data_IF_294136134809
#
_entry.id   IF_294136134809
#
_cell.length_a   1.000
_cell.length_b   1.000
_cell.length_c   1.000
_cell.angle_alpha   90.00
_cell.angle_beta   90.00
_cell.angle_gamma   90.00
#
_symmetry.space_group_name_H-M   'P 1'
#
loop_
_entity.id
_entity.type
_entity.pdbx_description
1 polymer ?
#
# COMPACT_ATOMS: atom_id res chain seq x y z
N UNK A 1 -20.77 43.95 -1.78
CA UNK A 1 -19.75 43.20 -2.30
C UNK A 1 -18.43 42.52 -1.99
N UNK A 2 -18.42 41.59 -0.94
CA UNK A 2 -17.43 41.01 0.01
C UNK A 2 -16.32 41.06 -0.97
N UNK A 3 -15.24 41.79 -0.73
CA UNK A 3 -13.65 42.04 -1.59
C UNK A 3 -13.31 40.20 -1.56
N UNK A 4 -12.92 39.99 -2.90
CA UNK A 4 -12.16 38.49 -2.91
C UNK A 4 -10.95 38.70 -2.34
N UNK A 5 -10.11 39.65 -2.13
CA UNK A 5 -8.96 39.72 -1.67
C UNK A 5 -9.14 39.72 0.03
N UNK A 6 -10.25 39.85 0.82
CA UNK A 6 -10.70 39.73 1.96
C UNK A 6 -11.04 38.03 2.47
N UNK A 7 -11.51 37.21 1.63
CA UNK A 7 -11.64 36.01 1.80
C UNK A 7 -10.90 35.23 1.44
N UNK A 8 -10.03 35.75 0.51
CA UNK A 8 -8.61 34.97 0.77
C UNK A 8 -7.58 34.99 1.83
N UNK A 9 -7.54 36.38 2.35
CA UNK A 9 -7.01 36.16 3.24
C UNK A 9 -7.24 35.43 4.50
N UNK A 10 -8.95 35.30 4.44
CA UNK A 10 -9.41 34.69 5.38
C UNK A 10 -9.03 32.94 5.51
N UNK A 11 -9.28 32.77 3.95
CA UNK A 11 -8.73 31.34 3.56
C UNK A 11 -7.33 31.05 4.20
N UNK A 12 -6.46 31.63 3.95
CA UNK A 12 -4.92 31.72 4.47
C UNK A 12 -4.71 31.74 5.46
N UNK A 13 -5.27 32.30 6.29
CA UNK A 13 -5.19 32.60 7.98
C UNK A 13 -5.98 31.06 8.64
N UNK A 14 -6.84 30.11 8.15
CA UNK A 14 -7.49 29.49 8.87
C UNK A 14 -6.87 28.21 7.88
N UNK A 15 -6.40 28.09 6.85
CA UNK A 15 -5.22 26.97 6.69
C UNK A 15 -4.05 27.08 7.39
N UNK A 16 -3.17 28.22 7.83
CA UNK A 16 -2.34 28.54 8.57
C UNK A 16 -2.64 28.03 9.97
N UNK A 17 -3.60 28.24 10.69
CA UNK A 17 -4.49 27.91 12.55
C UNK A 17 -4.55 26.33 11.83
N UNK A 18 -5.12 25.76 11.20
CA UNK A 18 -5.53 24.07 10.64
C UNK A 18 -3.83 23.45 10.63
N UNK A 19 -2.64 24.03 10.04
CA UNK A 19 -1.62 23.41 9.76
C UNK A 19 -0.69 23.42 11.04
N UNK A 20 -0.53 24.43 11.98
CA UNK A 20 -0.08 25.06 13.39
C UNK A 20 -0.81 23.78 14.27
N UNK A 21 -2.22 23.39 14.33
CA UNK A 21 -2.79 22.60 15.15
C UNK A 21 -2.29 21.16 14.82
N UNK A 22 -2.04 20.59 13.49
CA UNK A 22 -1.40 19.53 13.04
C UNK A 22 -0.23 19.33 13.26
N UNK A 23 1.14 20.44 13.31
CA UNK A 23 2.09 20.59 13.43
C UNK A 23 2.63 20.30 15.22
N UNK A 24 1.74 20.79 16.17
CA UNK A 24 1.46 20.53 17.49
C UNK A 24 0.95 19.46 17.49
N UNK A 25 0.22 18.63 17.11
CA UNK A 25 0.05 17.10 17.51
C UNK A 25 0.93 16.08 17.30
N UNK A 26 1.73 16.31 16.10
CA UNK A 26 2.87 15.73 15.35
C UNK A 26 3.73 15.49 16.45
N UNK A 27 4.45 17.04 17.15
CA UNK A 27 5.24 17.27 17.91
C UNK A 27 4.44 16.61 19.46
N UNK A 28 3.84 16.61 19.52
CA UNK A 28 3.19 16.16 21.00
C UNK A 28 3.08 14.62 20.98
N UNK A 29 3.26 13.88 19.92
CA UNK A 29 3.10 12.62 19.66
C UNK A 29 4.67 12.02 19.39
N UNK A 30 5.28 12.61 18.69
CA UNK A 30 6.83 12.52 18.35
C UNK A 30 7.70 12.62 19.63
N UNK A 31 7.17 13.11 21.05
CA UNK A 31 7.98 13.58 22.20
C UNK A 31 7.81 12.25 23.01
N UNK A 32 6.25 11.13 22.59
CA UNK A 32 6.16 10.32 23.59
C UNK A 32 6.61 8.59 23.08
N UNK A 33 7.22 9.60 21.44
CA UNK A 33 7.86 8.03 21.38
C UNK A 33 9.12 7.72 21.81
N UNK A 34 9.41 6.52 21.72
CA UNK A 34 10.79 6.09 22.10
C UNK A 34 11.99 6.24 21.47
N UNK A 35 12.96 6.64 22.16
CA UNK A 35 14.50 6.75 21.35
C UNK A 35 14.35 5.56 20.01
N UNK A 36 13.97 4.55 19.89
CA UNK A 36 14.39 3.38 18.89
C UNK A 36 13.42 3.21 18.33
N UNK A 37 12.02 4.14 18.13
CA UNK A 37 10.92 4.38 17.46
C UNK A 37 11.00 6.03 16.69
N UNK A 38 11.49 7.03 17.10
CA UNK A 38 11.76 7.94 16.53
C UNK A 38 12.42 8.23 15.02
N UNK A 39 13.42 7.20 14.68
CA UNK A 39 13.81 7.01 13.28
C UNK A 39 12.78 6.81 12.29
N UNK A 40 12.08 5.24 12.68
CA UNK A 40 10.56 4.71 11.95
C UNK A 40 9.62 5.99 12.31
N UNK A 41 9.51 6.85 13.32
CA UNK A 41 8.32 7.62 13.20
C UNK A 41 8.66 8.85 11.89
N UNK A 42 9.82 9.61 12.18
CA UNK A 42 10.51 10.44 11.20
C UNK A 42 10.34 9.86 9.56
N UNK A 43 11.17 9.06 9.42
CA UNK A 43 10.58 8.12 8.11
C UNK A 43 9.27 7.95 7.59
N UNK A 44 7.92 7.48 8.25
CA UNK A 44 6.92 7.26 7.94
C UNK A 44 6.26 9.03 7.52
N UNK A 45 6.60 9.74 8.55
CA UNK A 45 5.84 11.40 8.46
C UNK A 45 6.74 11.95 7.02
N UNK A 46 8.12 11.77 6.88
CA UNK A 46 8.69 11.74 5.25
C UNK A 46 7.89 11.25 4.10
N UNK A 47 7.48 10.25 4.38
CA UNK A 47 6.74 9.53 3.49
C UNK A 47 5.21 9.73 3.04
N UNK A 48 4.87 10.70 4.08
CA UNK A 48 3.66 11.10 3.86
C UNK A 48 3.48 12.80 3.32
N UNK A 49 5.20 13.19 3.71
CA UNK A 49 5.26 14.57 2.75
C UNK A 49 5.16 14.48 0.89
N UNK A 50 6.31 13.37 0.72
CA UNK A 50 6.47 12.81 0.03
C UNK A 50 5.24 12.61 -1.03
N UNK A 51 4.54 11.72 -0.43
CA UNK A 51 2.88 11.14 -1.15
C UNK A 51 2.21 12.37 -1.46
N UNK A 52 1.70 13.30 -0.82
CA UNK A 52 1.33 14.92 -0.43
C UNK A 52 1.86 15.35 -1.92
N UNK A 53 3.00 15.87 -2.06
CA UNK A 53 3.46 16.10 -3.31
C UNK A 53 3.51 15.94 -4.29
N UNK A 54 3.89 14.46 -4.30
CA UNK A 54 3.23 13.87 -5.64
C UNK A 54 1.84 13.54 -5.98
N UNK A 55 1.03 13.77 -5.12
CA UNK A 55 -0.69 13.56 -5.05
C UNK A 55 -1.01 12.14 -5.09
N UNK A 56 -0.22 11.27 -4.57
CA UNK A 56 -0.56 9.72 -4.25
C UNK A 56 -0.45 9.86 -2.76
N UNK A 57 -1.83 10.36 -2.24
CA UNK A 57 -2.03 9.68 -0.24
C UNK A 57 -1.02 8.09 -0.10
N UNK A 58 -0.65 8.41 0.81
CA UNK A 58 0.19 7.05 0.84
C UNK A 58 -0.81 6.77 2.55
N UNK A 59 -2.05 5.55 2.53
CA UNK A 59 -2.66 5.16 3.30
C UNK A 59 -1.08 4.49 4.23
N UNK A 60 -1.28 5.39 5.11
CA UNK A 60 -0.52 4.48 6.25
C UNK A 60 -1.49 3.47 7.25
N UNK A 61 -1.42 2.95 6.96
CA UNK A 61 -2.48 1.42 7.40
C UNK A 61 -1.77 0.83 8.37
N UNK A 62 -1.80 1.03 9.67
CA UNK A 62 -0.94 0.40 10.58
C UNK A 62 -1.74 -1.04 11.10
N UNK A 63 -1.72 -1.67 9.57
CA UNK A 63 -2.60 -2.78 9.40
C UNK A 63 -1.87 -4.01 8.79
N UNK A 64 -1.65 -4.89 9.46
CA UNK A 64 -0.67 -6.21 8.62
C UNK A 64 -1.55 -6.23 7.34
N UNK A 65 -0.72 -6.03 6.10
CA UNK A 65 -1.31 -6.35 5.00
C UNK A 65 -1.09 -7.34 4.44
N UNK A 66 -2.23 -7.82 5.18
CA UNK A 66 -2.54 -9.36 4.86
C UNK A 66 -2.83 -9.70 3.89
N UNK A 67 -2.57 -10.70 3.16
CA UNK A 67 -2.30 -11.06 1.65
C UNK A 67 -4.26 -11.78 1.05
N UNK A 68 -4.97 -11.28 1.18
CA UNK A 68 -6.55 -11.64 0.57
C UNK A 68 -6.58 -13.23 -0.23
N UNK A 69 -6.73 -14.13 0.31
CA UNK A 69 -6.76 -15.25 -0.52
C UNK A 69 -7.62 -15.50 -1.56
N UNK A 70 -8.97 -15.39 -1.17
CA UNK A 70 -9.98 -15.21 -1.86
C UNK A 70 -10.15 -14.09 -3.06
N UNK A 71 -9.63 -12.83 -2.86
CA UNK A 71 -9.53 -12.29 -3.88
C UNK A 71 -8.49 -12.52 -5.08
N UNK A 72 -7.61 -12.85 -4.67
CA UNK A 72 -6.07 -13.31 -5.72
C UNK A 72 -6.89 -14.68 -6.31
N UNK A 73 -7.51 -16.07 -5.82
CA UNK A 73 -7.95 -16.74 -6.51
C UNK A 73 -9.54 -16.28 -7.31
N UNK A 74 -10.05 -15.11 -7.24
CA UNK A 74 -11.08 -14.67 -7.97
C UNK A 74 -10.52 -14.19 -9.32
N UNK A 75 -9.62 -13.30 -8.99
CA UNK A 75 -8.82 -12.48 -9.99
C UNK A 75 -8.33 -13.58 -11.07
N UNK A 76 -7.74 -14.96 -10.73
CA UNK A 76 -6.81 -15.52 -11.30
C UNK A 76 -8.02 -16.13 -12.10
N UNK A 77 -9.27 -16.26 -11.40
CA UNK A 77 -10.67 -16.85 -12.34
C UNK A 77 -11.13 -16.55 -13.57
N UNK A 78 -11.33 -15.25 -13.05
CA UNK A 78 -11.51 -13.97 -13.83
C UNK A 78 -10.29 -13.68 -15.17
N UNK A 79 -9.67 -13.78 -15.11
CA UNK A 79 -8.30 -13.81 -16.17
C UNK A 79 -8.47 -15.70 -16.73
N UNK A 80 -8.64 -16.07 -16.48
CA UNK A 80 -9.14 -17.52 -16.93
C UNK A 80 -8.20 -18.79 -16.84
N UNK A 81 -7.62 -18.86 -15.77
CA UNK A 81 -6.77 -19.53 -14.90
C UNK A 81 -7.41 -20.82 -14.19
N UNK A 82 -7.62 -21.91 -14.48
CA UNK A 82 -8.66 -22.76 -13.60
C UNK A 82 -8.04 -23.14 -12.53
N UNK A 83 -6.22 -22.80 -12.41
CA UNK A 83 -5.67 -23.57 -11.12
C UNK A 83 -4.02 -22.37 -11.25
N UNK A 84 -3.53 -22.44 -10.42
CA UNK A 84 -2.00 -21.83 -10.27
C UNK A 84 -1.36 -22.37 -11.08
N UNK A 85 -1.26 -23.71 -11.39
CA UNK A 85 -0.05 -24.26 -12.51
C UNK A 85 -0.03 -23.58 -13.72
N UNK A 86 -1.64 -23.48 -13.94
CA UNK A 86 -1.80 -22.63 -15.19
C UNK A 86 -1.18 -21.41 -15.55
N UNK A 87 -1.67 -20.85 -14.39
CA UNK A 87 -1.00 -19.13 -13.88
C UNK A 87 0.52 -18.89 -13.68
N UNK A 88 1.22 -20.15 -13.00
CA UNK A 88 2.46 -20.32 -13.23
C UNK A 88 3.27 -20.53 -14.43
N UNK A 89 2.60 -21.07 -15.41
CA UNK A 89 3.47 -21.73 -16.71
C UNK A 89 3.15 -20.19 -17.71
N UNK A 90 1.99 -19.86 -17.39
CA UNK A 90 1.65 -18.47 -18.06
C UNK A 90 3.09 -17.02 -17.76
N UNK A 91 2.83 -16.92 -16.54
CA UNK A 91 3.61 -16.46 -16.06
C UNK A 91 5.25 -16.53 -15.97
N UNK A 92 5.72 -17.65 -16.62
CA UNK A 92 7.05 -18.24 -17.03
C UNK A 92 7.38 -18.49 -18.31
N UNK A 93 6.65 -18.08 -19.56
CA UNK A 93 6.56 -18.38 -20.59
C UNK A 93 6.85 -20.10 -20.94
N UNK A 94 5.63 -20.95 -20.34
CA UNK A 94 5.30 -22.14 -20.38
C UNK A 94 6.55 -23.08 -19.49
N UNK A 95 7.42 -22.53 -18.90
CA UNK A 95 8.29 -23.09 -18.57
C UNK A 95 8.02 -23.54 -17.22
N UNK A 96 7.63 -24.64 -16.89
CA UNK A 96 7.66 -25.60 -16.02
C UNK A 96 8.17 -25.28 -14.32
N UNK A 97 7.87 -23.97 -13.92
CA UNK A 97 8.61 -23.44 -12.96
C UNK A 97 7.53 -23.81 -11.44
N UNK A 98 8.49 -25.02 -10.99
CA UNK A 98 7.82 -25.66 -9.85
C UNK A 98 7.81 -24.71 -8.63
N UNK A 99 8.28 -23.78 -8.54
CA UNK A 99 8.69 -23.33 -7.46
C UNK A 99 7.86 -21.69 -7.46
N UNK A 100 7.53 -21.16 -8.68
CA UNK A 100 6.47 -20.32 -8.71
C UNK A 100 5.47 -20.47 -8.54
N UNK A 101 4.60 -22.32 -9.08
CA UNK A 101 3.63 -22.60 -8.51
C UNK A 101 2.99 -23.12 -7.44
N UNK A 102 4.39 -23.30 -6.55
CA UNK A 102 4.37 -23.31 -4.65
C UNK A 102 4.27 -22.32 -4.16
N UNK A 103 4.70 -20.98 -4.94
CA UNK A 103 4.17 -19.85 -4.17
C UNK A 103 3.08 -19.26 -4.21
N UNK A 104 2.64 -19.61 -5.58
CA UNK A 104 1.17 -18.91 -5.92
C UNK A 104 0.29 -19.71 -5.06
N UNK A 105 0.25 -21.18 -4.79
CA UNK A 105 -0.43 -22.48 -4.06
C UNK A 105 -0.45 -21.93 -2.09
N UNK A 106 0.97 -21.23 -2.11
CA UNK A 106 0.84 -21.00 -0.55
C UNK A 106 0.43 -19.74 -0.35
N UNK A 107 0.19 -18.92 -1.22
CA UNK A 107 -0.71 -17.47 -0.94
C UNK A 107 -2.00 -18.06 -1.31
N UNK A 108 -2.60 -18.81 -1.81
CA UNK A 108 -3.97 -19.00 -2.43
C UNK A 108 -4.68 -19.87 -1.01
N UNK A 109 -3.82 -20.20 -0.47
CA UNK A 109 -3.94 -21.32 0.75
C UNK A 109 -3.94 -20.64 1.90
N UNK A 110 -3.61 -19.24 1.97
CA UNK A 110 -3.32 -18.43 3.31
C UNK A 110 -1.69 -18.78 4.10
N UNK A 111 -1.39 -19.65 3.65
CA UNK A 111 -0.19 -20.43 3.88
C UNK A 111 1.09 -19.10 3.95
N UNK A 112 0.72 -18.41 3.23
CA UNK A 112 1.89 -17.32 2.98
C UNK A 112 1.08 -15.96 3.27
N UNK A 113 1.07 -15.02 4.11
CA UNK A 113 -0.12 -13.94 4.66
C UNK A 113 0.61 -12.85 4.42
N UNK A 114 1.92 -12.45 4.19
CA UNK A 114 2.66 -11.65 4.17
C UNK A 114 3.36 -11.51 2.61
N UNK A 115 3.81 -10.67 1.99
CA UNK A 115 4.28 -10.69 0.57
C UNK A 115 6.17 -10.57 0.81
N UNK A 116 6.86 -11.75 0.80
CA UNK A 116 8.00 -11.46 0.64
C UNK A 116 8.65 -11.37 -0.42
N UNK A 117 9.79 -10.61 -0.52
CA UNK A 117 10.70 -9.80 -1.00
C UNK A 117 11.54 -10.99 -2.13
N UNK A 118 10.48 -11.99 -2.32
CA UNK A 118 11.56 -12.77 -3.47
C UNK A 118 11.32 -12.45 -4.94
N UNK A 119 12.02 -12.75 -5.69
CA UNK A 119 11.37 -12.55 -6.96
C UNK A 119 10.68 -13.51 -7.68
N UNK A 120 9.92 -14.46 -7.11
CA UNK A 120 9.12 -15.26 -6.74
C UNK A 120 7.70 -14.60 -6.91
N UNK A 121 7.76 -14.37 -5.66
CA UNK A 121 6.48 -13.70 -4.92
C UNK A 121 6.40 -11.83 -6.20
N UNK A 122 7.55 -11.32 -6.00
CA UNK A 122 7.52 -10.16 -6.60
C UNK A 122 6.64 -9.90 -7.92
N UNK A 123 7.09 -11.66 -8.72
CA UNK A 123 6.51 -11.65 -10.47
C UNK A 123 5.02 -11.93 -9.37
N UNK A 124 4.34 -12.82 -8.77
CA UNK A 124 3.03 -13.09 -8.79
C UNK A 124 2.21 -12.04 -8.36
N UNK A 125 2.81 -10.86 -7.16
CA UNK A 125 2.09 -9.55 -7.01
C UNK A 125 2.31 -8.62 -7.93
N UNK A 126 2.97 -8.96 -8.95
CA UNK A 126 2.90 -7.56 -10.00
C UNK A 126 1.80 -7.98 -10.85
N UNK A 127 1.61 -9.26 -11.29
CA UNK A 127 0.52 -9.91 -12.49
C UNK A 127 -0.50 -9.45 -11.25
N UNK A 128 -0.52 -9.33 -10.17
CA UNK A 128 -1.85 -9.73 -9.65
C UNK A 128 -2.50 -8.19 -9.32
N UNK A 129 -1.50 -7.14 -9.58
CA UNK A 129 -1.28 -5.92 -8.99
C UNK A 129 -2.29 -5.50 -10.72
N UNK A 130 -1.11 -5.97 -11.65
CA UNK A 130 -2.25 -5.48 -13.33
C UNK A 130 -3.86 -5.91 -13.34
N UNK A 131 -3.69 -6.99 -12.56
CA UNK A 131 -5.03 -7.52 -12.63
C UNK A 131 -6.51 -6.64 -11.78
N UNK A 132 -5.84 -5.71 -10.79
CA UNK A 132 -6.80 -5.03 -9.96
C UNK A 132 -6.68 -5.36 -8.61
N UNK A 133 -5.83 -6.31 -8.17
CA UNK A 133 -5.26 -6.92 -7.07
C UNK A 133 -4.41 -4.62 -6.32
N UNK A 134 -5.51 -4.57 -5.45
CA UNK A 134 -5.04 -3.83 -4.47
C UNK A 134 -4.99 -4.70 -2.87
N UNK A 135 -3.94 -4.62 -2.69
CA UNK A 135 -3.74 -5.48 -0.93
C UNK A 135 -5.07 -4.57 0.18
N UNK A 136 -4.83 -3.29 -0.86
CA UNK A 136 -5.40 -2.31 0.64
C UNK A 136 -6.90 -1.77 -0.07
N UNK A 137 -7.53 -2.59 -0.89
CA UNK A 137 -8.28 -2.18 -1.28
C UNK A 137 -10.09 -1.99 0.19
N UNK A 138 -10.02 -1.17 0.57
CA UNK A 138 -11.11 0.05 0.80
C UNK A 138 -11.60 0.12 -0.44
#
# INVERSE_FOLDING_TARGET
>A
MTDIDSIRKEIDERYRLIFESYISRINAVYEQVNAVERETFLNNLERVVDSIEIGSFPLIIHGEITFDCRKAIAIRKEAGFLNAGELARHLTDGKAENSLYRTITRYEKGILKKPHRNGLSAKYFGWLKDHGYNPHNL
#
